data_IF_644915644596
#
_entry.id   IF_644915644596
#
_cell.length_a   1.000
_cell.length_b   1.000
_cell.length_c   1.000
_cell.angle_alpha   90.00
_cell.angle_beta   90.00
_cell.angle_gamma   90.00
#
_symmetry.space_group_name_H-M   'P 1'
#
loop_
_entity.id
_entity.type
_entity.pdbx_description
1 polymer ?
#
# COMPACT_ATOMS: atom_id res chain seq x y z
N UNK A 1 8.82 -12.78 5.28
CA UNK A 1 7.72 -12.57 3.77
C UNK A 1 6.26 -13.00 4.21
N UNK A 2 6.78 -14.69 3.58
CA UNK A 2 5.64 -15.56 3.16
C UNK A 2 4.68 -15.40 4.15
N UNK A 3 5.55 -16.43 5.47
CA UNK A 3 4.71 -16.43 6.77
C UNK A 3 3.93 -15.62 7.34
N UNK A 4 4.32 -14.26 7.33
CA UNK A 4 4.06 -12.96 7.89
C UNK A 4 2.12 -12.89 7.33
N UNK A 5 2.59 -12.66 5.97
CA UNK A 5 1.13 -12.65 4.78
C UNK A 5 -0.14 -13.58 4.86
N UNK A 6 0.48 -14.99 5.47
CA UNK A 6 -0.26 -15.97 5.37
C UNK A 6 -0.71 -15.82 6.99
N UNK A 7 -0.02 -15.62 8.11
CA UNK A 7 -0.63 -14.57 9.23
C UNK A 7 -1.69 -14.34 9.50
N UNK A 8 -1.29 -13.29 8.63
CA UNK A 8 -2.58 -12.10 8.53
C UNK A 8 -3.49 -11.90 7.93
N UNK A 9 -3.20 -12.79 7.04
CA UNK A 9 -4.98 -13.23 6.38
C UNK A 9 -5.61 -14.78 7.41
N UNK A 10 -4.60 -15.20 8.10
CA UNK A 10 -5.21 -16.22 8.83
C UNK A 10 -6.42 -15.54 10.17
N UNK A 11 -5.24 -14.72 10.51
CA UNK A 11 -6.00 -13.49 11.44
C UNK A 11 -7.11 -12.92 10.94
N UNK A 12 -7.33 -12.17 9.53
CA UNK A 12 -8.33 -11.66 9.01
C UNK A 12 -9.51 -12.26 9.03
N UNK A 13 -9.46 -13.60 8.36
CA UNK A 13 -10.32 -14.70 7.73
C UNK A 13 -11.36 -15.00 9.38
N UNK A 14 -10.12 -14.69 10.46
CA UNK A 14 -11.05 -15.36 11.91
C UNK A 14 -11.91 -14.54 12.39
N UNK A 15 -11.51 -13.25 11.92
CA UNK A 15 -11.99 -11.77 12.51
C UNK A 15 -13.61 -11.98 11.75
N UNK A 16 -13.31 -12.09 10.04
CA UNK A 16 -14.57 -12.15 8.89
C UNK A 16 -15.36 -13.41 9.22
N UNK A 17 -15.08 -14.61 9.71
CA UNK A 17 -16.17 -15.74 10.06
C UNK A 17 -16.89 -15.65 11.32
N UNK A 18 -16.28 -14.32 12.45
CA UNK A 18 -16.73 -14.29 13.68
C UNK A 18 -17.98 -12.96 14.02
N UNK A 19 -17.22 -12.28 12.83
CA UNK A 19 -17.92 -11.05 12.65
C UNK A 19 -18.25 -10.01 11.97
N UNK A 20 -18.06 -11.07 10.69
CA UNK A 20 -18.66 -10.56 9.10
C UNK A 20 -17.49 -9.82 8.44
N UNK A 21 -17.59 -9.64 7.13
CA UNK A 21 -16.60 -9.02 6.57
C UNK A 21 -16.32 -7.59 7.05
N UNK A 22 -17.37 -6.23 7.40
CA UNK A 22 -17.46 -5.20 7.79
C UNK A 22 -16.72 -4.97 8.54
N UNK A 23 -16.48 -5.58 9.67
CA UNK A 23 -16.07 -5.44 11.13
C UNK A 23 -14.17 -5.92 11.08
N UNK A 24 -14.28 -6.95 9.91
CA UNK A 24 -12.82 -7.58 9.69
C UNK A 24 -12.49 -6.14 8.66
N UNK A 25 -12.85 -5.99 7.62
CA UNK A 25 -12.04 -4.80 7.17
C UNK A 25 -11.81 -3.37 8.08
N UNK A 26 -13.31 -3.02 8.83
CA UNK A 26 -12.45 -1.87 10.26
C UNK A 26 -11.51 -2.23 11.01
N UNK A 27 -11.53 -3.44 11.28
CA UNK A 27 -10.20 -4.14 12.23
C UNK A 27 -8.75 -4.16 11.12
N UNK A 28 -8.83 -4.55 10.44
CA UNK A 28 -7.79 -4.09 9.03
C UNK A 28 -7.31 -2.45 8.78
N UNK A 29 -8.18 -1.67 8.52
CA UNK A 29 -7.93 -0.42 8.58
C UNK A 29 -7.07 0.21 9.61
N UNK A 30 -8.07 -0.29 11.37
CA UNK A 30 -7.30 0.22 12.17
C UNK A 30 -5.74 -0.13 12.17
N UNK A 31 -5.61 -1.54 12.20
CA UNK A 31 -4.10 -1.93 12.22
C UNK A 31 -3.01 -1.49 11.57
N UNK A 32 -4.05 -1.50 10.05
CA UNK A 32 -2.76 -0.74 8.97
C UNK A 32 -2.98 0.70 9.31
N UNK A 33 -3.60 1.37 9.82
CA UNK A 33 -3.25 2.96 9.87
C UNK A 33 -2.50 3.51 11.05
N UNK A 34 -1.86 2.56 12.11
CA UNK A 34 -0.69 2.60 12.68
C UNK A 34 0.70 1.35 12.17
N UNK A 35 0.58 0.45 11.37
CA UNK A 35 1.77 -0.76 11.10
C UNK A 35 2.18 0.25 9.46
N UNK A 36 1.02 1.13 9.18
CA UNK A 36 2.07 1.81 7.68
C UNK A 36 2.75 2.73 8.08
N UNK A 37 2.78 3.21 9.18
CA UNK A 37 3.27 4.74 9.34
C UNK A 37 4.96 4.08 10.40
N UNK A 38 4.67 3.07 11.42
CA UNK A 38 5.83 2.16 11.65
C UNK A 38 6.57 1.33 10.57
N UNK A 39 5.80 0.84 9.62
CA UNK A 39 6.85 0.23 8.33
C UNK A 39 7.79 1.15 7.58
N UNK A 40 6.77 2.58 7.51
CA UNK A 40 7.75 3.39 6.68
C UNK A 40 9.18 4.01 7.67
N UNK A 41 9.08 4.50 8.52
CA UNK A 41 9.78 5.03 9.62
C UNK A 41 11.35 3.72 9.47
N UNK A 42 10.87 2.79 9.95
CA UNK A 42 11.48 1.66 10.11
C UNK A 42 12.46 1.32 8.43
N UNK A 43 11.97 1.57 7.39
CA UNK A 43 12.23 1.56 6.19
C UNK A 43 13.29 2.48 5.64
N UNK A 44 12.76 3.46 6.01
CA UNK A 44 13.38 5.09 5.79
C UNK A 44 14.72 5.02 6.97
N UNK A 45 14.65 4.69 7.90
CA UNK A 45 15.71 4.38 8.76
C UNK A 45 17.17 3.59 8.41
N UNK A 46 16.85 2.42 7.58
CA UNK A 46 17.12 1.22 7.28
C UNK A 46 17.92 1.97 6.01
N UNK A 47 17.14 2.90 5.03
CA UNK A 47 17.90 3.39 3.80
C UNK A 47 18.56 4.62 4.03
N UNK A 48 18.58 5.18 5.24
CA UNK A 48 19.11 6.57 5.36
C UNK A 48 18.35 7.19 4.88
N UNK A 49 17.01 7.61 4.72
CA UNK A 49 15.88 8.53 3.71
C UNK A 49 15.87 9.69 5.09
N UNK A 50 15.82 10.83 4.51
CA UNK A 50 15.46 11.98 5.90
C UNK A 50 13.57 11.94 5.33
N UNK A 51 12.68 12.55 6.69
CA UNK A 51 11.81 12.96 6.32
C UNK A 51 11.87 14.11 5.32
N UNK A 52 11.14 14.18 4.57
CA UNK A 52 10.29 15.15 3.42
C UNK A 52 11.16 14.81 2.37
N UNK A 53 11.37 13.78 1.82
CA UNK A 53 12.13 13.35 0.85
C UNK A 53 11.75 13.67 -0.37
N UNK A 54 10.32 13.45 -0.32
CA UNK A 54 9.41 13.77 -1.56
C UNK A 54 9.13 12.27 -1.99
N UNK A 55 8.74 12.47 -3.77
CA UNK A 55 8.55 11.11 -4.14
C UNK A 55 9.64 10.12 -4.53
N UNK A 56 10.83 10.72 -4.28
CA UNK A 56 12.48 10.46 -4.55
C UNK A 56 12.41 9.33 -3.66
N UNK A 57 12.28 9.73 -1.68
CA UNK A 57 12.06 9.38 -0.79
C UNK A 57 11.15 7.66 -0.82
N UNK A 58 9.75 8.28 -1.73
CA UNK A 58 8.46 7.23 -1.33
C UNK A 58 8.84 6.38 -2.21
N UNK A 59 9.71 6.33 -3.11
CA UNK A 59 9.68 5.50 -4.91
C UNK A 59 10.89 4.43 -3.95
N UNK A 60 11.55 4.94 -3.30
CA UNK A 60 12.94 4.12 -2.58
C UNK A 60 11.97 3.52 -1.86
N UNK A 61 11.41 3.94 -0.70
CA UNK A 61 10.76 3.21 0.54
C UNK A 61 9.75 1.92 0.02
N UNK A 62 8.72 2.27 -1.24
CA UNK A 62 8.28 1.35 -1.57
C UNK A 62 8.18 0.10 -1.95
N UNK A 63 10.18 0.39 -2.40
CA UNK A 63 11.01 -1.00 -2.86
C UNK A 63 11.44 -1.68 -1.94
N UNK A 64 11.20 -0.88 -0.40
CA UNK A 64 11.79 -1.36 1.20
C UNK A 64 10.81 -2.37 1.86
N UNK A 65 9.19 -1.89 1.29
CA UNK A 65 8.18 -2.52 1.65
C UNK A 65 8.15 -4.18 1.88
N UNK A 66 7.34 -5.25 2.53
CA UNK A 66 6.80 -6.49 2.57
C UNK A 66 6.45 -6.52 1.21
N UNK A 67 5.45 -5.82 0.32
CA UNK A 67 4.66 -6.27 -0.70
C UNK A 67 5.86 -6.42 -1.59
N UNK A 68 6.83 -5.11 -2.18
CA UNK A 68 8.29 -5.86 -2.79
C UNK A 68 8.95 -6.85 -2.79
N UNK A 69 8.52 -7.43 -2.12
CA UNK A 69 8.93 -8.92 -1.71
C UNK A 69 8.20 -10.20 -2.20
N UNK A 70 6.94 -10.05 -2.23
CA UNK A 70 6.09 -10.81 -2.09
C UNK A 70 5.09 -10.77 -4.01
N UNK A 71 5.01 -9.85 -4.30
CA UNK A 71 4.49 -9.69 -5.52
C UNK A 71 4.88 -8.84 -6.05
N UNK A 72 4.65 -8.92 -7.80
CA UNK A 72 5.35 -8.13 -9.02
C UNK A 72 4.70 -6.26 -8.79
N UNK A 73 5.11 -5.80 -8.92
CA UNK A 73 5.11 -4.33 -8.63
C UNK A 73 5.85 -3.51 -9.71
N UNK A 74 5.74 -2.42 -9.88
CA UNK A 74 6.31 -1.24 -10.62
C UNK A 74 6.07 -0.05 -10.30
N UNK A 75 7.10 1.12 -10.44
CA UNK A 75 6.53 2.26 -10.52
C UNK A 75 6.98 3.25 -11.42
N UNK A 76 6.08 4.24 -11.46
CA UNK A 76 6.34 4.71 -12.60
C UNK A 76 6.15 6.53 -12.84
N UNK A 77 7.59 7.00 -13.33
CA UNK A 77 7.00 8.34 -12.67
C UNK A 77 6.64 9.41 -14.21
N UNK A 78 5.12 9.58 -14.33
CA UNK A 78 4.44 10.24 -15.31
C UNK A 78 4.75 12.09 -15.65
N UNK A 79 5.17 12.17 -14.42
CA UNK A 79 5.42 13.53 -13.87
C UNK A 79 6.53 13.74 -12.98
N UNK A 80 7.00 15.16 -12.96
CA UNK A 80 8.35 15.24 -11.97
C UNK A 80 7.65 15.34 -10.38
N UNK A 81 5.86 15.98 -10.69
CA UNK A 81 5.05 15.55 -9.22
C UNK A 81 4.18 14.62 -8.92
N UNK A 82 4.41 13.58 -9.91
CA UNK A 82 4.03 12.36 -9.98
C UNK A 82 4.39 11.37 -10.11
N UNK A 83 4.21 9.95 -8.88
CA UNK A 83 4.32 9.15 -9.08
C UNK A 83 3.12 7.90 -9.27
N UNK A 84 3.46 6.78 -9.92
CA UNK A 84 2.58 5.86 -10.13
C UNK A 84 2.77 4.59 -9.32
N UNK A 85 2.26 3.60 -8.50
CA UNK A 85 2.68 2.64 -8.06
C UNK A 85 1.93 1.51 -8.69
N UNK A 86 2.05 0.84 -9.53
CA UNK A 86 1.61 -0.53 -10.30
C UNK A 86 1.92 -1.43 -9.87
N UNK A 87 0.66 -2.32 -9.16
CA UNK A 87 0.53 -3.89 -8.26
C UNK A 87 0.29 -4.79 -9.65
N UNK A 88 0.78 -5.75 -10.46
CA UNK A 88 0.70 -6.45 -11.49
C UNK A 88 0.34 -7.74 -11.26
N UNK A 89 0.50 -8.61 -9.87
CA UNK A 89 0.16 -9.09 -8.93
C UNK A 89 -0.03 -8.83 -7.77
N UNK A 90 -0.87 -9.07 -7.50
CA UNK A 90 -1.38 -9.29 -5.24
C UNK A 90 -1.86 -11.06 -5.40
N UNK A 91 -0.43 -11.33 -4.06
CA UNK A 91 -0.51 -12.61 -3.54
C UNK A 91 -1.70 -13.07 -2.84
N UNK A 92 -2.39 -11.32 -2.01
CA UNK A 92 -3.37 -11.79 -1.37
C UNK A 92 -4.69 -12.13 -2.69
N UNK A 93 -4.91 -11.87 -3.63
CA UNK A 93 -6.38 -11.83 -4.32
C UNK A 93 -5.44 -13.17 -5.20
N UNK A 94 -4.00 -13.56 -5.34
CA UNK A 94 -4.07 -15.04 -6.19
C UNK A 94 -4.50 -15.97 -5.24
N UNK A 95 -4.11 -15.99 -3.76
CA UNK A 95 -4.55 -16.96 -2.93
C UNK A 95 -5.87 -17.36 -2.40
N UNK A 96 -6.89 -15.86 -2.66
CA UNK A 96 -8.37 -16.02 -2.77
C UNK A 96 -8.83 -16.52 -4.29
N UNK A 97 -8.81 -16.43 -5.46
CA UNK A 97 -8.84 -16.33 -6.28
C UNK A 97 -8.63 -18.44 -6.39
N UNK A 98 -7.45 -18.71 -6.06
CA UNK A 98 -7.35 -20.11 -6.15
C UNK A 98 -8.27 -20.70 -5.06
N UNK A 99 -8.42 -20.37 -3.64
CA UNK A 99 -9.41 -21.24 -3.17
C UNK A 99 -10.76 -20.56 -3.25
N UNK A 100 -11.16 -20.06 -4.30
CA UNK A 100 -12.89 -20.25 -5.19
C UNK A 100 -13.02 -19.22 -4.35
N UNK A 101 -12.90 -17.86 -3.67
CA UNK A 101 -13.08 -17.24 -2.91
C UNK A 101 -13.16 -15.74 -3.75
N UNK A 102 -14.27 -14.90 -3.48
CA UNK A 102 -14.07 -13.64 -4.47
C UNK A 102 -13.20 -12.85 -3.98
N UNK A 103 -12.69 -11.80 -4.70
CA UNK A 103 -11.94 -10.82 -4.59
C UNK A 103 -12.05 -10.08 -3.31
N UNK A 104 -10.92 -9.68 -2.32
CA UNK A 104 -11.68 -8.67 -0.93
C UNK A 104 -11.37 -7.74 -1.63
N UNK A 105 -12.63 -6.99 -0.76
CA UNK A 105 -12.86 -5.46 -1.40
C UNK A 105 -11.67 -4.37 -0.59
N UNK A 106 -10.45 -4.72 -1.04
CA UNK A 106 -9.17 -4.09 0.04
C UNK A 106 -9.01 -2.73 -0.40
N UNK A 107 -9.86 -1.79 -1.10
CA UNK A 107 -9.66 -0.33 -1.57
C UNK A 107 -9.74 0.47 -0.16
N UNK A 108 -11.05 0.45 0.55
CA UNK A 108 -10.62 1.27 1.87
C UNK A 108 -9.46 0.78 3.13
N UNK A 109 -8.86 -0.31 3.17
CA UNK A 109 -7.69 -0.35 3.48
C UNK A 109 -6.53 0.03 3.32
N UNK A 110 -6.44 0.04 1.74
CA UNK A 110 -5.73 0.35 0.52
C UNK A 110 -5.75 2.13 0.80
N UNK A 111 -6.60 2.50 0.99
CA UNK A 111 -6.52 4.33 0.85
C UNK A 111 -6.18 4.72 2.30
N UNK A 112 -6.37 3.90 3.55
CA UNK A 112 -5.32 3.96 4.51
C UNK A 112 -3.87 3.84 4.78
N UNK A 113 -3.93 2.53 4.47
CA UNK A 113 -2.13 2.15 4.26
C UNK A 113 -1.40 2.94 3.48
N UNK A 114 -1.82 3.23 1.84
CA UNK A 114 -1.00 3.48 1.01
C UNK A 114 -0.77 5.62 1.33
N UNK A 115 -1.47 6.47 2.16
CA UNK A 115 -1.99 7.43 2.31
C UNK A 115 -1.21 8.11 3.81
N UNK A 116 -1.30 6.65 4.40
CA UNK A 116 -0.38 7.34 6.21
C UNK A 116 1.07 6.47 5.82
N UNK A 117 1.47 5.55 4.97
CA UNK A 117 2.82 5.15 4.85
C UNK A 117 3.32 6.25 3.41
N UNK A 118 2.50 7.03 2.86
CA UNK A 118 3.41 8.26 2.08
C UNK A 118 3.58 9.45 2.65
N UNK A 119 2.73 9.84 3.61
CA UNK A 119 2.58 10.78 4.59
C UNK A 119 3.50 10.97 5.72
N UNK A 120 3.89 9.92 6.05
CA UNK A 120 5.17 9.40 6.97
C UNK A 120 6.46 9.79 6.57
N UNK A 121 6.64 9.73 5.24
CA UNK A 121 7.88 9.66 4.30
C UNK A 121 7.95 11.11 4.25
N UNK A 122 6.81 11.74 3.89
CA UNK A 122 6.41 13.47 3.40
C UNK A 122 5.19 13.33 3.73
N UNK A 123 4.88 14.32 4.79
CA UNK A 123 3.22 14.50 4.95
C UNK A 123 2.67 15.40 4.05
N UNK A 124 3.28 15.94 3.06
CA UNK A 124 2.91 16.78 1.83
C UNK A 124 2.26 16.09 0.42
N UNK A 125 2.37 14.61 0.86
CA UNK A 125 2.35 14.00 -0.46
C UNK A 125 0.88 13.45 -0.43
N UNK A 126 -0.04 13.74 -1.87
CA UNK A 126 -1.45 13.23 -1.86
C UNK A 126 -1.70 12.03 -2.39
N UNK A 127 -1.83 10.85 -2.11
CA UNK A 127 -2.61 9.80 -2.37
C UNK A 127 -3.73 9.58 -3.00
N UNK A 128 -3.89 9.01 -4.37
CA UNK A 128 -5.50 8.73 -4.77
C UNK A 128 -5.52 7.17 -5.51
N UNK A 129 -6.45 6.63 -5.06
CA UNK A 129 -6.38 5.12 -5.54
C UNK A 129 -6.90 5.55 -7.42
N UNK A 130 -6.41 5.05 -8.04
CA UNK A 130 -6.62 4.61 -9.56
C UNK A 130 -7.25 3.40 -10.11
N UNK A 131 -6.87 2.55 -9.31
CA UNK A 131 -7.69 1.13 -9.47
C UNK A 131 -7.67 0.33 -8.04
N UNK A 132 -8.52 0.09 -7.46
CA UNK A 132 -8.39 -1.21 -6.36
C UNK A 132 -9.80 -2.06 -6.42
N UNK A 133 -9.65 -3.23 -6.05
CA UNK A 133 -10.72 -3.82 -5.63
C UNK A 133 -11.81 -3.15 -4.64
N UNK A 134 -12.82 -3.26 -4.43
CA UNK A 134 -14.11 -3.93 -5.87
C UNK A 134 -14.18 -3.62 -7.47
N UNK A 135 -13.67 -2.77 -7.08
CA UNK A 135 -13.50 -2.34 -9.09
C UNK A 135 -13.25 -3.22 -9.88
N UNK A 136 -13.49 -3.30 -10.86
CA UNK A 136 -13.74 -4.54 -12.05
C UNK A 136 -12.23 -4.92 -12.42
N UNK A 137 -12.00 -6.00 -12.50
CA UNK A 137 -10.69 -7.14 -12.71
C UNK A 137 -10.18 -6.46 -14.06
N UNK A 138 -8.73 -6.04 -14.10
CA UNK A 138 -8.33 -5.59 -15.20
C UNK A 138 -6.96 -6.73 -15.52
N UNK A 139 -6.41 -7.02 -16.91
CA UNK A 139 -5.78 -7.86 -16.94
C UNK A 139 -4.56 -7.47 -16.65
N UNK A 140 -3.81 -8.23 -15.96
CA UNK A 140 -2.25 -7.80 -15.59
C UNK A 140 -2.25 -6.77 -14.22
N UNK A 141 -3.08 -6.31 -13.40
CA UNK A 141 -3.01 -5.15 -12.71
C UNK A 141 -4.10 -5.42 -11.73
N UNK A 142 -3.42 -5.57 -10.37
CA UNK A 142 -4.07 -6.49 -9.27
C UNK A 142 -4.99 -4.31 -8.36
N UNK A 143 -4.17 -3.56 -8.70
CA UNK A 143 -4.36 -2.15 -8.22
C UNK A 143 -3.80 -1.44 -8.67
N UNK A 144 -3.38 -0.08 -8.55
CA UNK A 144 -2.91 1.41 -8.82
C UNK A 144 -2.98 1.99 -8.16
N UNK A 145 -2.56 2.85 -7.80
CA UNK A 145 -1.90 4.05 -6.41
C UNK A 145 -1.16 5.13 -7.19
N UNK A 146 -1.31 6.54 -7.42
CA UNK A 146 -0.97 7.58 -7.97
C UNK A 146 -0.50 8.22 -6.52
N UNK A 147 0.95 9.19 -6.44
CA UNK A 147 1.35 9.96 -4.96
C UNK A 147 2.12 11.04 -6.05
N UNK A 148 0.68 12.50 -5.47
CA UNK A 148 1.60 13.51 -6.10
C UNK A 148 1.77 14.32 -4.48
N UNK A 149 2.68 15.55 -5.53
CA UNK A 149 3.27 16.07 -4.34
C UNK A 149 2.53 17.73 -5.21
N UNK A 150 1.97 18.34 -4.39
CA UNK A 150 1.50 19.84 -4.84
C UNK A 150 2.49 20.59 -5.23
N UNK A 151 1.68 21.38 -6.28
CA UNK A 151 2.75 22.46 -7.01
C UNK A 151 3.63 24.08 -6.08
N UNK A 152 4.66 23.70 -6.18
CA UNK A 152 5.22 25.30 -5.45
C UNK A 152 5.90 24.41 -3.82
N UNK A 153 5.97 23.29 -3.37
CA UNK A 153 6.63 22.95 -2.15
C UNK A 153 8.10 22.64 -2.44
N UNK A 154 9.48 23.70 -1.72
CA UNK A 154 10.64 22.86 -2.19
C UNK A 154 10.63 21.96 -1.60
N UNK A 155 11.46 20.98 -2.26
CA UNK A 155 11.89 19.92 -1.28
C UNK A 155 12.59 20.33 0.02
N UNK A 156 11.96 20.05 1.54
CA UNK A 156 12.78 20.02 3.07
C UNK A 156 14.17 20.10 2.14
N UNK A 157 14.85 20.76 2.57
CA UNK A 157 16.22 21.39 2.40
C UNK A 157 17.18 19.88 3.33
N UNK A 158 18.23 19.07 2.61
CA UNK A 158 19.37 18.80 3.78
C UNK A 158 19.78 19.25 4.81
#
# INVERSE_FOLDING_TARGET
>A
AKLWLAHDGLWFQAVERRFGMETAIDCDRDAWSHFSPLEARRIMARLGLAPGGGLEALERALGGRLYALLNRQSCERPAADRLILRMESCRVQDARRRRGLPDFPCRSVGVVEYTTFAQEIDSRIETRCLHCPPDPPREDLACAWEFALPAGVPASGT
#
